data_IF_867377581019
#
_entry.id   IF_867377581019
#
_cell.length_a   1.000
_cell.length_b   1.000
_cell.length_c   1.000
_cell.angle_alpha   90.00
_cell.angle_beta   90.00
_cell.angle_gamma   90.00
#
_symmetry.space_group_name_H-M   'P 1'
#
loop_
_entity.id
_entity.type
_entity.pdbx_description
1 polymer ?
#
# COMPACT_ATOMS: atom_id res chain seq x y z
N UNK A 1 4.48 -0.18 -12.74
CA UNK A 1 2.97 0.74 -11.65
C UNK A 1 3.65 2.00 -10.94
N UNK A 2 3.15 3.35 -10.81
CA UNK A 2 4.08 4.38 -9.79
C UNK A 2 2.71 4.36 -8.71
N UNK A 3 3.33 3.82 -7.50
CA UNK A 3 3.01 4.90 -6.63
C UNK A 3 3.85 5.54 -5.49
N UNK A 4 3.22 6.27 -4.38
CA UNK A 4 3.26 6.97 -3.24
C UNK A 4 3.06 6.35 -2.49
N UNK A 5 3.98 6.13 -1.09
CA UNK A 5 3.69 5.81 -0.25
C UNK A 5 3.27 7.90 1.11
N UNK A 6 1.94 7.62 1.23
CA UNK A 6 2.06 8.84 1.71
C UNK A 6 2.01 9.07 3.42
N UNK A 7 1.93 7.83 3.94
CA UNK A 7 1.84 7.45 5.45
C UNK A 7 2.48 6.10 5.67
N UNK A 8 3.38 5.85 6.60
CA UNK A 8 3.84 4.66 7.08
C UNK A 8 3.70 4.77 8.89
N UNK A 9 3.38 3.35 9.21
CA UNK A 9 2.98 3.55 10.35
C UNK A 9 4.20 1.68 10.57
N UNK A 10 4.17 1.39 12.12
CA UNK A 10 4.58 -0.30 12.18
C UNK A 10 3.72 -1.15 11.55
N UNK A 11 2.10 -0.62 11.73
CA UNK A 11 1.42 -1.31 11.27
C UNK A 11 0.40 -1.57 9.85
N UNK A 12 0.91 -0.83 9.04
CA UNK A 12 0.36 -0.13 7.97
C UNK A 12 0.93 0.90 6.99
N UNK A 13 0.36 1.08 5.75
CA UNK A 13 0.72 2.65 5.15
C UNK A 13 -0.37 2.45 4.22
N UNK A 14 -0.44 4.16 3.84
CA UNK A 14 -1.37 5.10 3.67
C UNK A 14 -0.91 4.78 1.82
N UNK A 15 -0.86 4.67 0.83
CA UNK A 15 -0.67 4.42 -0.91
C UNK A 15 -1.36 5.37 -1.71
N UNK A 16 -0.82 6.26 -2.13
CA UNK A 16 -1.42 7.00 -2.98
C UNK A 16 -1.04 6.37 -4.44
N UNK A 17 -1.60 6.12 -5.65
CA UNK A 17 -1.70 5.21 -6.73
C UNK A 17 -2.48 6.71 -7.77
N UNK A 18 -1.23 6.69 -9.26
CA UNK A 18 -1.12 7.67 -9.81
C UNK A 18 -2.58 7.63 -10.85
N UNK A 19 -2.93 6.14 -10.78
CA UNK A 19 -4.09 5.55 -11.40
C UNK A 19 -5.46 5.20 -10.83
N UNK A 20 -6.48 5.64 -10.84
CA UNK A 20 -7.28 4.75 -10.49
C UNK A 20 -7.52 3.18 -10.65
N UNK A 21 -6.86 2.26 -10.16
CA UNK A 21 -6.86 1.24 -10.29
C UNK A 21 -7.83 0.30 -9.38
N UNK A 22 -7.91 -0.76 -10.17
CA UNK A 22 -8.67 -1.86 -9.10
C UNK A 22 -7.70 -2.77 -8.06
N UNK A 23 -7.62 -2.52 -6.76
CA UNK A 23 -6.60 -2.91 -5.83
C UNK A 23 -7.37 -4.53 -5.81
N UNK A 24 -6.39 -5.78 -5.78
CA UNK A 24 -6.71 -6.56 -5.38
C UNK A 24 -6.58 -6.58 -3.27
N UNK A 25 -7.39 -7.51 -3.01
CA UNK A 25 -7.49 -7.10 -1.26
C UNK A 25 -6.56 -7.59 -1.14
N UNK A 26 -5.13 -8.19 -1.62
CA UNK A 26 -4.02 -8.39 -1.01
C UNK A 26 -3.00 -8.06 -1.70
N UNK A 27 -1.88 -7.62 -1.27
CA UNK A 27 -0.48 -6.78 -2.43
C UNK A 27 0.24 -7.48 -1.17
N UNK A 28 1.64 -7.43 -2.07
CA UNK A 28 2.82 -6.96 -1.82
C UNK A 28 3.44 -5.76 -1.64
N UNK A 29 3.62 -5.02 -0.80
CA UNK A 29 4.49 -3.71 -0.78
C UNK A 29 5.44 -3.96 -0.48
N UNK A 30 6.65 -3.54 -1.38
CA UNK A 30 8.19 -3.30 -1.49
C UNK A 30 8.21 -2.01 -1.07
N UNK A 31 9.31 -2.07 0.02
CA UNK A 31 9.34 -0.43 0.04
C UNK A 31 11.15 -0.01 -0.65
N UNK A 32 11.35 0.94 -1.44
CA UNK A 32 12.42 1.23 -2.28
C UNK A 32 14.23 1.09 -1.37
N UNK A 33 13.47 1.81 -0.53
CA UNK A 33 14.94 1.95 0.56
C UNK A 33 15.71 0.60 0.66
N UNK A 34 14.23 -0.20 1.19
CA UNK A 34 15.06 -1.24 2.34
C UNK A 34 14.57 -2.96 1.39
N UNK A 35 14.16 -2.94 0.33
CA UNK A 35 14.13 -3.62 -0.23
C UNK A 35 13.27 -5.21 0.21
N UNK A 36 12.60 -4.50 1.55
CA UNK A 36 12.24 -4.90 2.49
C UNK A 36 10.36 -5.61 1.48
N UNK A 37 9.50 -6.67 1.55
CA UNK A 37 8.56 -6.89 0.66
C UNK A 37 7.77 -7.52 2.26
N UNK A 38 6.53 -6.49 2.30
CA UNK A 38 5.37 -6.83 3.47
C UNK A 38 4.37 -7.81 2.68
N UNK A 39 3.72 -8.19 3.46
CA UNK A 39 2.11 -9.17 2.61
C UNK A 39 1.49 -8.04 3.63
N UNK A 40 0.52 -7.51 2.54
CA UNK A 40 -0.91 -6.34 2.97
C UNK A 40 -2.07 -6.89 2.50
N UNK A 41 -3.01 -6.55 3.62
CA UNK A 41 -4.46 -6.17 3.09
C UNK A 41 -4.64 -4.60 2.93
N UNK A 42 -5.45 -4.77 1.75
CA UNK A 42 -6.40 -3.30 1.88
C UNK A 42 -7.62 -3.72 2.53
N UNK A 43 -7.64 -2.32 3.88
CA UNK A 43 -8.46 -1.89 4.60
C UNK A 43 -9.23 -1.00 4.33
N UNK A 44 -8.96 -0.09 3.36
CA UNK A 44 -10.06 1.10 3.30
C UNK A 44 -9.47 1.60 1.80
N UNK A 45 -10.39 2.09 0.91
CA UNK A 45 -10.13 2.75 -0.69
C UNK A 45 -10.69 4.30 -0.46
N UNK A 46 -10.53 5.70 -0.95
CA UNK A 46 -11.03 6.58 -1.42
C UNK A 46 -10.06 6.91 -2.69
N UNK A 47 -11.11 7.48 -3.62
CA UNK A 47 -10.28 8.07 -4.92
C UNK A 47 -9.03 7.34 -5.24
N UNK A 48 -8.10 7.63 -5.27
CA UNK A 48 -6.71 6.87 -5.96
C UNK A 48 -5.90 6.54 -4.84
N UNK A 49 -6.53 6.49 -3.33
CA UNK A 49 -5.39 6.51 -2.29
C UNK A 49 -5.93 5.03 -2.04
N UNK A 50 -5.37 4.00 -1.18
CA UNK A 50 -5.27 3.07 -0.44
C UNK A 50 -4.95 3.19 0.77
N UNK A 51 -5.52 2.40 1.69
CA UNK A 51 -4.75 1.88 3.10
C UNK A 51 -4.62 0.56 2.90
N UNK A 52 -3.66 -0.01 3.19
CA UNK A 52 -2.92 -1.52 3.69
C UNK A 52 -2.52 -1.62 5.22
N UNK A 53 -2.99 -2.25 5.62
CA UNK A 53 -2.14 -3.01 7.15
C UNK A 53 -1.19 -4.33 6.51
N UNK A 54 -0.63 -4.31 7.52
CA UNK A 54 0.66 -5.22 7.10
C UNK A 54 0.22 -6.66 7.80
N UNK A 55 0.22 -7.66 7.14
CA UNK A 55 0.29 -8.87 8.11
C UNK A 55 1.36 -9.70 8.57
N UNK A 56 2.15 -9.38 8.49
CA UNK A 56 3.08 -9.78 9.21
C UNK A 56 3.45 -9.73 11.20
#
# INVERSE_FOLDING_TARGET
MRCRVVSLSDYGAAIEMADKVYVRPRIKLMLEKDRIIRDCRVVWSSGNRIGVEFLD
#
